data_IF_532178036804
#
_entry.id   IF_532178036804
#
_cell.length_a   1.000
_cell.length_b   1.000
_cell.length_c   1.000
_cell.angle_alpha   90.00
_cell.angle_beta   90.00
_cell.angle_gamma   90.00
#
_symmetry.space_group_name_H-M   'P 1'
#
loop_
_entity.id
_entity.type
_entity.pdbx_description
1 polymer ?
#
# COMPACT_ATOMS: atom_id res chain seq x y z
N UNK A 1 -36.67 4.20 0.67
CA UNK A 1 -35.56 4.22 1.75
C UNK A 1 -35.02 5.14 2.75
N UNK A 2 -35.05 5.29 3.86
CA UNK A 2 -34.59 6.06 5.23
C UNK A 2 -33.13 6.08 4.83
N UNK A 3 -32.32 6.41 4.14
CA UNK A 3 -30.81 6.59 4.03
C UNK A 3 -30.53 7.05 5.31
N UNK A 4 -30.09 6.42 6.50
CA UNK A 4 -29.04 7.21 7.71
C UNK A 4 -27.42 7.27 7.22
N UNK A 5 -27.17 8.48 8.00
CA UNK A 5 -26.14 9.24 7.01
C UNK A 5 -25.12 8.04 7.46
N UNK A 6 -24.25 8.08 6.88
CA UNK A 6 -22.86 7.05 7.48
C UNK A 6 -21.83 7.27 8.88
N UNK A 7 -21.42 6.99 9.87
CA UNK A 7 -21.00 7.26 10.64
C UNK A 7 -19.84 8.33 10.43
N UNK A 8 -19.14 7.87 9.03
CA UNK A 8 -17.78 8.90 8.16
C UNK A 8 -17.94 8.51 7.09
N UNK A 9 -17.69 9.53 6.69
CA UNK A 9 -17.26 9.91 5.36
C UNK A 9 -16.01 10.09 4.86
N UNK A 10 -15.02 8.98 4.05
CA UNK A 10 -14.01 9.23 3.49
C UNK A 10 -13.85 9.14 1.92
N UNK A 11 -12.46 10.21 1.81
CA UNK A 11 -12.37 10.51 0.47
C UNK A 11 -11.07 10.19 0.44
N UNK A 12 -10.77 9.33 -0.54
CA UNK A 12 -9.38 8.30 -1.34
C UNK A 12 -9.69 7.24 -0.83
N UNK A 13 -9.60 6.16 -1.49
CA UNK A 13 -8.98 4.30 -1.42
C UNK A 13 -8.02 4.40 -2.00
N UNK A 14 -7.33 5.37 -1.07
CA UNK A 14 -5.68 5.08 -1.34
C UNK A 14 -5.43 4.11 -0.29
N UNK A 15 -4.29 3.91 0.40
CA UNK A 15 -3.24 2.91 1.29
C UNK A 15 -4.45 3.32 2.92
N UNK A 16 -4.22 4.91 2.90
CA UNK A 16 -4.72 5.32 4.05
C UNK A 16 -6.09 5.12 4.23
N UNK A 17 -6.87 5.81 3.24
CA UNK A 17 -8.20 5.84 3.55
C UNK A 17 -8.90 4.12 3.75
N UNK A 18 -7.90 3.33 2.89
CA UNK A 18 -8.91 1.82 2.85
C UNK A 18 -8.78 1.81 4.32
N UNK A 19 -7.42 1.62 4.73
CA UNK A 19 -6.58 1.15 6.20
C UNK A 19 -8.01 1.80 7.32
N UNK A 20 -8.36 3.46 7.54
CA UNK A 20 -9.41 3.68 8.33
C UNK A 20 -10.48 3.37 8.28
N UNK A 21 -10.95 3.09 6.90
CA UNK A 21 -12.13 2.58 6.43
C UNK A 21 -12.80 1.35 7.23
N UNK A 22 -11.41 0.19 7.05
CA UNK A 22 -11.47 -1.00 7.56
C UNK A 22 -11.40 -1.03 8.98
N UNK A 23 -10.81 -0.20 10.01
CA UNK A 23 -10.48 0.01 11.10
C UNK A 23 -12.46 0.33 11.91
N UNK A 24 -12.75 1.76 10.97
CA UNK A 24 -13.73 1.85 11.22
C UNK A 24 -14.96 0.86 11.44
N UNK A 25 -14.89 -0.01 10.18
CA UNK A 25 -15.98 -0.68 9.81
C UNK A 25 -15.86 -1.91 11.01
N UNK A 26 -14.49 -2.66 11.35
CA UNK A 26 -14.01 -3.53 12.45
C UNK A 26 -15.02 -3.10 13.90
N UNK A 27 -14.75 -2.05 13.91
CA UNK A 27 -15.32 -1.49 15.15
C UNK A 27 -17.28 -1.53 15.32
N UNK A 28 -17.71 -1.57 14.07
CA UNK A 28 -19.03 -1.92 13.83
C UNK A 28 -19.54 -0.21 13.28
N UNK A 29 -18.76 0.43 12.47
CA UNK A 29 -19.02 1.87 12.46
C UNK A 29 -19.65 1.81 10.85
N UNK A 30 -20.26 2.40 10.21
CA UNK A 30 -20.60 2.84 8.63
C UNK A 30 -19.82 3.22 8.07
N UNK A 31 -18.99 3.60 6.84
CA UNK A 31 -18.40 4.29 6.18
C UNK A 31 -18.88 4.17 4.76
N UNK A 32 -19.10 5.91 4.35
CA UNK A 32 -19.05 6.04 3.22
C UNK A 32 -17.53 6.23 2.49
N UNK A 33 -17.05 5.58 1.16
CA UNK A 33 -15.63 5.94 1.32
C UNK A 33 -15.79 6.41 -0.26
N UNK A 34 -15.37 7.51 -0.87
CA UNK A 34 -15.36 7.58 -2.30
C UNK A 34 -13.95 7.96 -2.79
N UNK A 35 -14.05 7.55 -4.23
CA UNK A 35 -12.82 7.55 -5.02
C UNK A 35 -12.61 8.03 -5.86
N UNK A 36 -11.94 8.74 -6.56
CA UNK A 36 -12.23 9.77 -7.70
C UNK A 36 -11.74 8.74 -8.87
N UNK A 37 -11.02 7.60 -8.96
CA UNK A 37 -10.78 7.01 -10.13
C UNK A 37 -11.48 5.51 -9.83
N UNK A 38 -11.56 4.61 -10.73
CA UNK A 38 -12.47 3.79 -11.45
C UNK A 38 -11.17 2.00 -10.44
N UNK A 39 -10.15 2.54 -9.52
CA UNK A 39 -9.73 1.51 -8.71
C UNK A 39 -9.12 1.86 -7.19
N UNK A 40 -9.45 1.67 -6.16
CA UNK A 40 -8.42 1.71 -5.15
C UNK A 40 -7.27 1.43 -4.93
N UNK A 41 -6.55 1.57 -4.30
CA UNK A 41 -4.91 1.05 -3.78
C UNK A 41 -4.18 2.79 -3.82
N UNK A 42 -5.00 4.14 -4.42
CA UNK A 42 -3.87 5.17 -4.45
C UNK A 42 -2.71 4.86 -5.88
N UNK A 43 -1.60 5.40 -4.71
CA UNK A 43 -0.47 5.05 -5.69
C UNK A 43 0.28 3.66 -5.54
N UNK A 44 -0.06 2.66 -4.82
CA UNK A 44 0.06 1.49 -5.10
C UNK A 44 -0.87 0.72 -6.17
N UNK A 45 -0.57 -0.06 -6.72
CA UNK A 45 -0.77 -0.81 -8.10
C UNK A 45 0.12 -1.73 -8.37
N UNK A 46 -0.38 -2.80 -9.01
CA UNK A 46 0.63 -3.63 -9.76
C UNK A 46 -0.03 -3.96 -11.10
N UNK A 47 1.27 -3.74 -12.23
CA UNK A 47 0.79 -3.64 -13.66
C UNK A 47 1.44 -4.91 -14.18
N UNK A 48 0.97 -5.45 -14.87
CA UNK A 48 0.94 -6.75 -15.74
C UNK A 48 2.00 -6.49 -16.53
N UNK A 49 3.05 -6.75 -16.97
CA UNK A 49 3.92 -6.64 -18.40
C UNK A 49 4.24 -7.59 -18.75
N UNK A 50 5.05 -7.81 -20.59
CA UNK A 50 5.48 -8.68 -21.06
C UNK A 50 6.24 -9.58 -20.23
N UNK A 51 7.57 -8.62 -19.48
CA UNK A 51 8.46 -8.72 -18.67
C UNK A 51 8.22 -9.20 -17.11
N UNK A 52 6.88 -8.69 -16.97
CA UNK A 52 6.96 -9.42 -15.69
C UNK A 52 5.74 -8.26 -14.57
N UNK A 53 5.30 -8.65 -13.37
CA UNK A 53 5.22 -7.58 -12.82
C UNK A 53 5.87 -6.30 -12.22
N UNK A 54 5.10 -5.16 -12.10
CA UNK A 54 5.89 -3.73 -11.92
C UNK A 54 4.79 -3.71 -10.72
N UNK A 55 4.97 -2.64 -9.76
CA UNK A 55 4.78 -2.22 -8.62
C UNK A 55 4.64 -0.85 -8.69
N UNK A 56 3.84 -0.10 -8.74
CA UNK A 56 4.05 1.43 -9.21
C UNK A 56 4.28 2.43 -7.95
N UNK A 57 4.71 1.60 -6.77
CA UNK A 57 4.76 2.31 -5.27
C UNK A 57 5.36 1.76 -4.66
N UNK A 58 4.93 1.34 -3.74
CA UNK A 58 5.37 0.03 -2.56
C UNK A 58 5.34 -0.85 -2.73
N UNK A 59 6.44 -1.71 -2.26
CA UNK A 59 6.40 -3.40 -2.54
C UNK A 59 6.95 -4.15 -1.72
N UNK A 60 6.40 -3.38 -0.45
CA UNK A 60 6.67 -4.47 0.95
C UNK A 60 6.27 -3.21 1.79
N UNK A 61 6.32 -4.17 3.29
CA UNK A 61 5.63 -3.48 4.48
C UNK A 61 6.85 -4.39 5.09
N UNK A 62 7.36 -3.10 6.48
CA UNK A 62 8.18 -3.86 7.34
C UNK A 62 7.48 -4.88 8.15
N UNK A 63 7.31 -5.93 8.67
CA UNK A 63 6.23 -6.46 9.58
C UNK A 63 6.19 -5.49 10.66
N UNK A 64 4.87 -5.77 11.48
CA UNK A 64 4.65 -5.47 12.88
C UNK A 64 3.60 -6.59 13.21
N UNK A 65 3.29 -6.37 14.71
CA UNK A 65 2.44 -6.88 15.33
C UNK A 65 0.81 -6.68 14.77
N UNK A 66 1.07 -5.45 14.33
CA UNK A 66 -0.34 -4.28 14.24
C UNK A 66 -0.71 -4.94 12.89
N UNK A 67 0.43 -5.07 11.41
CA UNK A 67 0.35 -6.07 10.12
C UNK A 67 -0.52 -7.31 10.35
N UNK A 68 0.66 -8.03 11.22
CA UNK A 68 -0.32 -9.66 11.17
C UNK A 68 -1.77 -9.25 11.67
N UNK A 69 -2.01 -8.73 13.08
CA UNK A 69 -3.24 -8.57 13.68
C UNK A 69 -4.56 -8.04 12.30
N UNK A 70 -3.93 -7.26 11.61
CA UNK A 70 -4.75 -6.18 10.45
C UNK A 70 -5.06 -7.60 8.94
N UNK A 71 -4.50 -8.19 8.89
CA UNK A 71 -3.91 -9.27 7.73
C UNK A 71 -4.88 -10.76 8.27
N UNK A 72 -4.87 -10.75 9.36
CA UNK A 72 -5.70 -11.85 9.90
C UNK A 72 -7.21 -11.23 9.58
N UNK A 73 -7.66 -10.15 10.62
CA UNK A 73 -8.85 -10.12 10.73
C UNK A 73 -9.42 -9.66 9.46
N UNK A 74 -8.17 -9.40 8.31
CA UNK A 74 -9.03 -9.12 6.47
C UNK A 74 -9.01 -11.52 5.94
N UNK A 75 -8.19 -11.84 6.60
CA UNK A 75 -8.16 -13.26 6.06
C UNK A 75 -7.06 -13.50 5.20
N UNK A 76 -6.14 -12.63 4.97
CA UNK A 76 -5.10 -12.24 4.01
C UNK A 76 -3.93 -13.30 4.81
N UNK A 77 -3.22 -13.88 3.89
CA UNK A 77 -1.48 -14.95 3.93
C UNK A 77 -0.40 -13.18 3.69
N UNK A 78 0.35 -12.79 4.79
CA UNK A 78 1.85 -12.36 4.56
C UNK A 78 3.12 -13.07 4.29
N UNK A 79 3.07 -13.05 2.77
CA UNK A 79 4.30 -13.12 1.94
C UNK A 79 5.57 -12.90 3.03
N UNK A 80 6.52 -13.14 3.04
CA UNK A 80 7.71 -12.88 3.85
C UNK A 80 9.14 -12.95 2.96
N UNK A 81 9.93 -11.82 2.48
CA UNK A 81 10.86 -12.23 1.58
C UNK A 81 11.50 -13.46 2.22
N UNK A 82 12.17 -14.26 0.74
CA UNK A 82 13.04 -15.62 0.96
C UNK A 82 14.50 -14.83 1.43
N UNK A 83 15.25 -15.73 2.21
CA UNK A 83 16.65 -15.13 2.48
C UNK A 83 17.58 -15.12 1.95
N UNK A 84 17.51 -16.53 0.37
CA UNK A 84 18.23 -15.92 -0.56
C UNK A 84 17.92 -14.55 -1.60
N UNK A 85 16.93 -13.55 -1.51
CA UNK A 85 16.54 -12.88 -2.20
C UNK A 85 17.33 -11.70 -1.83
N UNK A 86 18.05 -11.25 -1.00
CA UNK A 86 18.72 -10.45 -0.46
C UNK A 86 19.78 -9.23 -1.17
N UNK A 87 19.69 -9.11 -2.33
CA UNK A 87 20.58 -8.76 -3.39
C UNK A 87 20.33 -7.50 -3.58
N UNK A 88 19.01 -6.91 -3.84
CA UNK A 88 18.78 -6.18 -4.54
C UNK A 88 17.70 -5.18 -4.21
N UNK A 89 17.68 -4.87 -2.89
CA UNK A 89 17.13 -3.29 -2.50
C UNK A 89 18.33 -2.26 -2.62
N UNK A 90 18.19 -2.52 -4.12
CA UNK A 90 18.71 -0.83 -4.67
C UNK A 90 18.34 0.30 -3.73
N UNK A 91 19.42 0.69 -2.16
CA UNK A 91 19.69 1.64 -2.24
C UNK A 91 20.86 1.85 -1.39
N UNK A 92 21.53 1.73 -2.74
CA UNK A 92 22.82 2.35 -3.11
C UNK A 92 23.08 4.13 -3.14
N UNK A 93 22.92 4.80 -1.88
CA UNK A 93 23.47 6.03 -2.38
C UNK A 93 24.91 5.95 -1.99
N UNK A 94 25.43 6.49 -3.45
CA UNK A 94 26.49 5.90 -4.30
C UNK A 94 26.26 5.91 -5.84
N UNK A 95 26.89 7.55 -6.15
CA UNK A 95 26.73 8.02 -7.39
C UNK A 95 25.62 8.85 -7.40
N UNK A 96 26.31 10.76 -7.35
CA UNK A 96 26.95 10.83 -8.43
C UNK A 96 27.46 12.02 -7.79
N UNK A 97 29.23 11.81 -7.58
CA UNK A 97 29.98 13.29 -7.41
C UNK A 97 31.34 12.47 -8.19
N UNK A 98 31.11 12.53 -9.93
CA UNK A 98 32.27 12.41 -10.60
C UNK A 98 31.77 13.55 -11.78
N UNK A 99 32.52 14.65 -11.28
CA UNK A 99 32.12 15.63 -12.48
C UNK A 99 34.07 15.93 -12.78
N UNK A 100 34.76 15.68 -13.76
CA UNK A 100 35.70 15.87 -13.93
C UNK A 100 36.20 17.54 -14.45
N UNK A 101 37.42 17.50 -13.47
CA UNK A 101 37.94 18.59 -14.05
C UNK A 101 38.71 18.48 -14.88
N UNK A 102 38.13 18.44 -16.34
CA UNK A 102 39.05 19.21 -17.55
C UNK A 102 39.10 20.31 -17.56
N UNK A 103 40.59 21.10 -16.66
CA UNK A 103 40.99 22.19 -16.70
C UNK A 103 42.78 22.55 -16.42
#
# INVERSE_FOLDING_TARGET
MRTQSPDYIVIGAGFTGLLYSTLAVLEGRSVFLYEKQNRSGGLVGSIQTPFGLVETAANGILNSYQLEELASALGLKILTTEKNQKKDLFGKTDLLEDSHSLF
#
